data_IF_744032107368
#
_entry.id   IF_744032107368
#
_cell.length_a   1.000
_cell.length_b   1.000
_cell.length_c   1.000
_cell.angle_alpha   90.00
_cell.angle_beta   90.00
_cell.angle_gamma   90.00
#
_symmetry.space_group_name_H-M   'P 1'
#
loop_
_entity.id
_entity.type
_entity.pdbx_description
1 polymer ?
#
# COMPACT_ATOMS: atom_id res chain seq x y z
N UNK A 1 -16.26 11.36 11.14
CA UNK A 1 -16.22 13.15 10.01
C UNK A 1 -15.70 12.15 8.74
N UNK A 2 -15.97 12.97 7.70
CA UNK A 2 -15.94 12.21 6.28
C UNK A 2 -14.55 13.44 5.87
N UNK A 3 -13.62 13.01 5.68
CA UNK A 3 -12.19 13.38 5.13
C UNK A 3 -12.28 13.00 3.60
N UNK A 4 -12.43 13.98 2.63
CA UNK A 4 -11.72 13.22 1.39
C UNK A 4 -10.70 13.90 0.77
N UNK A 5 -10.10 13.14 0.04
CA UNK A 5 -8.70 13.38 -0.20
C UNK A 5 -8.12 13.35 -1.61
N UNK A 6 -7.50 13.43 -2.33
CA UNK A 6 -7.05 13.41 -3.61
C UNK A 6 -6.33 11.73 -3.57
N UNK A 7 -6.72 10.66 -4.90
CA UNK A 7 -5.57 9.88 -4.84
C UNK A 7 -3.80 10.22 -4.29
N UNK A 8 -3.51 10.75 -5.02
CA UNK A 8 -2.02 11.70 -5.30
C UNK A 8 -1.90 11.65 -3.44
N UNK A 9 -3.16 12.95 -2.94
CA UNK A 9 -2.79 13.05 -1.04
C UNK A 9 -2.88 11.32 -0.12
N UNK A 10 -3.79 10.31 -1.00
CA UNK A 10 -3.81 8.90 -0.55
C UNK A 10 -2.82 8.46 -0.56
N UNK A 11 -1.82 8.47 -1.83
CA UNK A 11 -0.33 7.94 -1.99
C UNK A 11 0.57 8.11 -1.20
N UNK A 12 0.50 9.78 -0.87
CA UNK A 12 1.63 10.52 -0.18
C UNK A 12 1.59 10.23 1.40
N UNK A 13 0.24 9.84 2.37
CA UNK A 13 0.33 8.85 3.22
C UNK A 13 1.54 7.91 3.30
N UNK A 14 1.52 7.19 2.41
CA UNK A 14 1.85 5.97 2.04
C UNK A 14 3.37 5.90 2.32
N UNK A 15 4.21 7.09 1.55
CA UNK A 15 5.12 7.90 0.86
C UNK A 15 5.95 8.60 2.28
N UNK A 16 5.35 8.91 3.30
CA UNK A 16 5.83 9.77 4.09
C UNK A 16 6.31 8.61 5.24
N UNK A 17 5.56 7.46 5.44
CA UNK A 17 6.11 6.04 6.38
C UNK A 17 6.98 5.44 5.55
N UNK A 18 7.11 5.49 4.42
CA UNK A 18 8.08 4.75 3.84
C UNK A 18 9.48 4.09 4.52
N UNK A 19 9.84 5.39 4.80
CA UNK A 19 10.87 5.59 5.56
C UNK A 19 11.41 4.47 7.03
N UNK A 20 10.48 4.87 7.58
CA UNK A 20 9.90 3.66 8.64
C UNK A 20 9.94 2.28 8.37
N UNK A 21 9.88 1.96 7.34
CA UNK A 21 9.57 0.58 6.58
C UNK A 21 11.17 -0.41 7.30
N UNK A 22 10.88 -1.48 7.31
CA UNK A 22 11.86 -3.13 8.24
C UNK A 22 11.43 -3.62 7.31
N UNK A 23 13.29 -3.47 6.62
CA UNK A 23 13.67 -4.74 5.78
C UNK A 23 14.20 -6.17 6.46
N UNK A 24 13.82 -6.92 6.36
CA UNK A 24 13.84 -8.80 6.65
C UNK A 24 14.40 -9.09 5.69
N UNK A 25 15.67 -9.36 5.66
CA UNK A 25 16.63 -10.19 5.05
C UNK A 25 16.69 -9.24 3.85
N UNK A 26 16.89 -10.25 2.50
CA UNK A 26 16.81 -9.39 1.20
C UNK A 26 15.23 -9.22 0.77
N UNK A 27 14.42 -10.15 0.81
CA UNK A 27 12.82 -10.23 0.28
C UNK A 27 11.72 -9.74 1.14
N UNK A 28 12.06 -9.72 2.48
CA UNK A 28 10.34 -9.31 2.93
C UNK A 28 10.88 -8.01 3.41
N UNK A 29 9.55 -7.59 3.12
CA UNK A 29 9.60 -5.69 3.88
C UNK A 29 8.72 -5.43 4.41
N UNK A 30 8.79 -4.84 5.58
CA UNK A 30 7.33 -4.44 6.58
C UNK A 30 7.30 -3.03 6.35
N UNK A 31 5.98 -2.58 6.06
CA UNK A 31 5.52 -1.04 5.95
C UNK A 31 4.67 -0.44 6.99
N UNK A 32 5.20 0.51 7.55
CA UNK A 32 3.77 0.61 8.91
C UNK A 32 2.59 1.33 8.20
N UNK A 33 1.56 1.23 8.37
CA UNK A 33 0.31 1.73 8.16
C UNK A 33 0.50 3.15 8.15
N UNK A 34 0.17 3.91 7.48
CA UNK A 34 -0.38 5.58 8.11
C UNK A 34 -1.62 5.97 8.42
N UNK A 35 -0.73 6.06 9.84
CA UNK A 35 -1.40 6.65 11.45
C UNK A 35 -2.87 7.50 10.69
N UNK A 36 -2.80 8.41 10.39
CA UNK A 36 -3.79 9.23 10.03
C UNK A 36 -5.10 8.21 9.16
N UNK A 37 -4.60 7.33 8.66
CA UNK A 37 -5.95 6.02 8.06
C UNK A 37 -6.23 4.62 8.90
N UNK A 38 -5.38 4.69 10.00
CA UNK A 38 -5.15 3.27 10.77
C UNK A 38 -3.86 2.94 11.29
N UNK A 39 -4.07 2.02 12.21
CA UNK A 39 -2.34 1.41 12.47
C UNK A 39 -2.58 -0.15 12.06
N UNK A 40 -1.14 -0.43 12.10
CA UNK A 40 -1.05 -1.93 12.05
C UNK A 40 0.42 -1.89 10.74
N UNK A 41 0.39 -2.47 9.86
CA UNK A 41 1.68 -3.10 8.78
C UNK A 41 0.88 -3.39 7.49
N UNK A 42 1.93 -2.86 6.36
CA UNK A 42 1.81 -3.53 5.04
C UNK A 42 3.14 -4.57 5.31
N UNK A 43 2.83 -6.17 4.30
CA UNK A 43 4.26 -6.67 4.18
C UNK A 43 4.05 -7.10 2.99
N UNK A 44 5.25 -6.95 2.66
CA UNK A 44 5.75 -7.47 0.69
C UNK A 44 6.73 -8.33 1.02
N UNK A 45 6.48 -9.39 0.28
CA UNK A 45 7.31 -10.54 0.04
C UNK A 45 7.67 -10.42 -1.36
N UNK A 46 9.31 -10.00 -1.99
CA UNK A 46 9.61 -10.48 -3.02
C UNK A 46 9.87 -11.65 -3.58
N UNK A 47 9.45 -12.68 -3.96
CA UNK A 47 9.67 -14.05 -4.12
C UNK A 47 11.02 -13.85 -5.27
N UNK A 48 10.07 -13.94 -6.27
CA UNK A 48 10.94 -13.62 -8.01
C UNK A 48 10.54 -12.49 -8.28
N UNK A 49 11.87 -12.28 -9.68
CA UNK A 49 11.36 -11.24 -10.54
C UNK A 49 9.60 -11.37 -11.02
N UNK A 50 9.03 -10.37 -11.11
CA UNK A 50 7.58 -10.27 -11.30
C UNK A 50 6.70 -10.83 -10.29
N UNK A 51 7.02 -11.40 -8.99
CA UNK A 51 6.07 -11.98 -8.48
C UNK A 51 5.84 -11.36 -6.92
N UNK A 52 4.87 -10.94 -6.26
CA UNK A 52 5.44 -10.06 -4.51
C UNK A 52 3.94 -10.78 -4.29
N UNK A 53 3.98 -11.42 -2.86
CA UNK A 53 3.03 -11.26 -2.35
C UNK A 53 3.20 -10.72 -1.28
N UNK A 54 1.76 -9.84 -1.01
CA UNK A 54 1.33 -8.58 -0.20
C UNK A 54 0.66 -9.19 1.14
N UNK A 55 0.88 -8.81 2.06
CA UNK A 55 -0.11 -9.66 3.77
C UNK A 55 -0.14 -7.95 4.60
N UNK A 56 -1.62 -8.28 4.60
CA UNK A 56 -1.90 -6.85 4.83
C UNK A 56 -2.75 -7.01 6.57
N UNK A 57 -1.93 -6.56 7.63
CA UNK A 57 -2.58 -6.68 8.85
C UNK A 57 -2.95 -5.57 9.42
N UNK A 58 -3.81 -4.57 9.06
CA UNK A 58 -4.12 -3.30 9.69
C UNK A 58 -5.81 -3.09 10.23
N UNK A 59 -5.79 -2.09 10.58
CA UNK A 59 -7.65 -1.54 11.36
C UNK A 59 -7.25 -0.32 11.11
N UNK A 60 -8.46 -0.23 10.40
CA UNK A 60 -8.86 1.10 10.28
C UNK A 60 -9.49 1.96 11.32
N UNK A 61 -8.63 3.22 11.19
CA UNK A 61 -9.89 4.08 12.34
C UNK A 61 -11.12 4.00 11.48
N UNK A 62 -11.45 4.87 10.51
CA UNK A 62 -12.79 4.98 10.01
C UNK A 62 -12.88 4.10 8.87
N UNK A 63 -13.87 3.87 7.83
CA UNK A 63 -13.99 3.26 6.61
C UNK A 63 -13.31 4.51 5.71
N UNK A 64 -12.75 3.47 5.07
CA UNK A 64 -12.48 4.17 3.46
C UNK A 64 -12.97 3.48 2.66
N UNK A 65 -13.96 4.91 1.51
CA UNK A 65 -14.18 4.61 0.51
C UNK A 65 -13.12 5.17 -0.69
N UNK A 66 -12.33 4.07 -1.32
CA UNK A 66 -11.84 4.88 -2.55
C UNK A 66 -12.90 4.81 -3.73
N UNK A 67 -13.22 5.99 -4.02
CA UNK A 67 -13.44 5.59 -5.74
C UNK A 67 -12.68 5.90 -7.04
N UNK A 68 -12.77 4.67 -7.81
CA UNK A 68 -11.93 4.84 -9.06
C UNK A 68 -12.52 4.90 -10.08
N UNK A 69 -12.46 4.85 -11.57
CA UNK A 69 -12.96 3.95 -12.42
C UNK A 69 -13.29 2.59 -12.05
N UNK A 70 -14.39 2.29 -12.82
CA UNK A 70 -14.99 0.79 -13.12
C UNK A 70 -14.00 -0.27 -13.40
N UNK A 71 -13.02 -0.93 -12.59
CA UNK A 71 -12.08 -1.95 -13.01
C UNK A 71 -12.98 -2.53 -14.01
N UNK A 72 -12.59 -2.53 -15.31
CA UNK A 72 -12.90 -3.98 -16.96
C UNK A 72 -13.20 -5.42 -15.75
N UNK A 73 -11.94 -5.26 -14.99
CA UNK A 73 -11.78 -6.99 -14.54
C UNK A 73 -11.54 -7.05 -13.27
N UNK A 74 -12.41 -8.49 -12.54
CA UNK A 74 -12.47 -8.22 -10.85
C UNK A 74 -10.40 -8.75 -10.85
N UNK A 75 -9.52 -8.82 -11.78
CA UNK A 75 -8.03 -9.14 -11.35
C UNK A 75 -7.49 -7.93 -11.76
N UNK A 76 -6.37 -6.83 -11.42
CA UNK A 76 -5.83 -6.22 -12.05
C UNK A 76 -4.47 -6.74 -11.73
N UNK A 77 -3.91 -5.67 -13.12
CA UNK A 77 -2.36 -6.57 -13.51
C UNK A 77 -1.75 -5.10 -13.95
N UNK A 78 -0.87 -5.04 -12.69
CA UNK A 78 -0.45 -3.67 -12.69
C UNK A 78 1.00 -3.32 -13.50
N UNK A 79 1.64 -2.60 -13.98
CA UNK A 79 2.96 -2.88 -14.64
C UNK A 79 3.90 -1.49 -14.02
N UNK A 80 4.50 -1.66 -13.27
CA UNK A 80 5.15 -0.96 -12.65
C UNK A 80 6.52 -0.93 -13.48
N UNK A 81 6.77 0.61 -14.40
CA UNK A 81 8.12 0.64 -14.86
C UNK A 81 8.93 1.25 -13.90
N UNK A 82 10.05 0.67 -13.79
CA UNK A 82 11.20 1.56 -13.14
C UNK A 82 12.09 1.66 -13.65
N UNK A 83 12.42 3.80 -13.90
CA UNK A 83 13.32 4.17 -14.68
C UNK A 83 14.34 4.02 -13.90
N UNK A 84 15.63 3.75 -14.98
CA UNK A 84 17.08 3.49 -14.18
C UNK A 84 17.61 4.67 -14.20
#
# INVERSE_FOLDING_TARGET
MTITISHQAYWDLFTEVESQSQKIGSFNTIYPYPSQLGQGFSRSLKWRSGIELEIQNYQLRDNIIITGQERPHPVEICFHMNQN
#
